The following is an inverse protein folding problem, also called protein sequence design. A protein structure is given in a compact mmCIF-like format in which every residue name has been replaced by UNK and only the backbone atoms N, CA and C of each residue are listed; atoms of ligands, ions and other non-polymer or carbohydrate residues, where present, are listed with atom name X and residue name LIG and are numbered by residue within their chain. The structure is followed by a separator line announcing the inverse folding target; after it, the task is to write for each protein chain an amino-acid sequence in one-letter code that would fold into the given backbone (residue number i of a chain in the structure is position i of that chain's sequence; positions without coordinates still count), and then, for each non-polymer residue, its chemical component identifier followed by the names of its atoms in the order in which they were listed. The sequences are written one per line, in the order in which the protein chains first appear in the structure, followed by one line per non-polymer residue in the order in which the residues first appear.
data_IF_507535578236
#
_entry.id   IF_507535578236
#
_cell.length_a   1.000
_cell.length_b   1.000
_cell.length_c   1.000
_cell.angle_alpha   90.00
_cell.angle_beta   90.00
_cell.angle_gamma   90.00
#
_symmetry.space_group_name_H-M   'P 1'
#
loop_
_entity.id
_entity.type
_entity.pdbx_description
1 polymer ?
#
# COMPACT_ATOMS: atom_id res chain seq x y z
N UNK A 1 -4.18 -13.60 -23.50
CA UNK A 1 -4.31 -12.93 -22.34
C UNK A 1 -5.50 -12.81 -21.90
N UNK A 2 -6.00 -13.35 -19.98
CA UNK A 2 -7.26 -13.37 -19.33
C UNK A 2 -7.20 -11.30 -19.26
N UNK A 3 -7.69 -10.56 -19.75
CA UNK A 3 -7.77 -9.10 -19.58
C UNK A 3 -9.36 -8.52 -19.01
N UNK A 4 -10.14 -9.67 -18.32
CA UNK A 4 -11.26 -9.27 -17.86
C UNK A 4 -11.58 -8.30 -16.72
N UNK A 5 -10.23 -8.90 -15.79
CA UNK A 5 -10.87 -8.66 -14.53
C UNK A 5 -10.38 -6.86 -13.77
N UNK A 6 -10.17 -6.15 -14.77
CA UNK A 6 -9.64 -4.51 -14.77
C UNK A 6 -10.90 -3.87 -15.13
N UNK A 7 -11.73 -4.15 -15.39
CA UNK A 7 -12.70 -3.64 -16.60
C UNK A 7 -14.05 -3.46 -15.12
N UNK A 8 -14.57 -4.14 -14.38
CA UNK A 8 -15.43 -4.05 -13.46
C UNK A 8 -14.96 -3.10 -12.50
N UNK A 9 -15.93 -2.81 -11.83
CA UNK A 9 -16.09 -1.74 -10.28
C UNK A 9 -17.40 -2.35 -9.39
N UNK A 10 -16.80 -2.02 -8.60
CA UNK A 10 -18.01 -2.29 -7.55
C UNK A 10 -18.73 -0.67 -7.25
N UNK A 11 -19.90 -0.72 -6.69
CA UNK A 11 -20.68 0.33 -6.48
C UNK A 11 -21.20 0.19 -5.26
N UNK A 12 -21.74 0.95 -4.65
CA UNK A 12 -22.47 1.49 -3.46
C UNK A 12 -23.16 2.54 -3.42
N UNK A 13 -24.88 2.37 -3.90
CA UNK A 13 -25.14 3.39 -3.49
C UNK A 13 -26.09 3.97 -1.97
N UNK A 14 -26.16 4.74 -1.68
CA UNK A 14 -26.30 5.40 -0.56
C UNK A 14 -27.22 6.71 -0.29
N UNK A 15 -28.29 6.29 1.09
CA UNK A 15 -29.28 7.24 0.74
C UNK A 15 -28.95 8.49 1.40
N UNK A 16 -27.99 8.32 2.24
CA UNK A 16 -27.30 9.38 2.85
C UNK A 16 -26.00 9.19 3.13
N UNK A 17 -24.81 10.03 3.51
CA UNK A 17 -23.78 10.13 3.99
C UNK A 17 -22.87 9.25 5.20
N UNK A 18 -24.03 8.99 5.90
CA UNK A 18 -24.01 8.58 7.06
C UNK A 18 -24.16 6.90 7.07
N UNK A 19 -22.87 6.32 8.23
CA UNK A 19 -23.21 4.76 8.36
C UNK A 19 -24.38 4.10 8.89
N UNK A 20 -25.42 4.68 8.91
CA UNK A 20 -26.77 4.05 8.67
C UNK A 20 -27.71 4.31 7.53
N UNK A 21 -27.11 4.88 6.73
CA UNK A 21 -27.39 5.31 5.64
C UNK A 21 -28.18 3.89 5.06
N UNK A 22 -29.37 3.51 3.89
CA UNK A 22 -29.88 3.13 3.57
C UNK A 22 -28.91 2.50 2.04
N UNK A 23 -28.90 1.39 2.10
CA UNK A 23 -27.37 1.05 0.81
C UNK A 23 -28.35 -0.06 0.19
N UNK A 24 -28.09 -0.05 -1.28
CA UNK A 24 -27.87 -1.05 -2.71
C UNK A 24 -26.21 -0.89 -2.95
N UNK A 25 -25.46 -2.19 -3.62
CA UNK A 25 -24.67 -2.65 -3.75
C UNK A 25 -24.65 -3.55 -5.07
N UNK A 26 -23.75 -3.46 -5.92
CA UNK A 26 -23.93 -3.99 -7.53
C UNK A 26 -22.05 -4.00 -7.94
N UNK A 27 -21.91 -3.99 -8.87
CA UNK A 27 -21.05 -4.12 -9.97
C UNK A 27 -21.87 -3.51 -10.99
N UNK A 28 -20.38 -2.65 -11.80
CA UNK A 28 -20.67 -1.97 -13.19
C UNK A 28 -19.43 -1.87 -13.94
N UNK A 29 -19.48 -1.76 -15.54
CA UNK A 29 -18.64 -1.70 -16.62
C UNK A 29 -18.15 -0.97 -17.11
N UNK A 30 -16.97 -0.29 -16.81
CA UNK A 30 -16.53 1.03 -18.09
C UNK A 30 -16.42 0.75 -19.11
N UNK A 31 -17.28 1.79 -19.85
CA UNK A 31 -17.63 2.24 -21.39
C UNK A 31 -17.47 3.63 -21.90
N UNK A 32 -16.96 3.44 -23.22
CA UNK A 32 -16.59 4.81 -23.13
C UNK A 32 -18.11 5.19 -24.45
N UNK A 33 -17.80 6.23 -24.63
CA UNK A 33 -19.19 7.06 -25.15
C UNK A 33 -18.66 8.46 -25.18
N UNK A 34 -19.75 8.91 -26.75
CA UNK A 34 -19.53 10.21 -26.92
C UNK A 34 -21.07 10.83 -26.73
N UNK A 35 -21.50 11.50 -25.29
CA UNK A 35 -22.71 12.20 -25.26
C UNK A 35 -23.40 13.05 -26.57
N UNK A 36 -24.24 12.77 -26.53
CA UNK A 36 -25.25 13.58 -27.26
C UNK A 36 -24.80 15.38 -27.07
N UNK A 37 -24.48 15.62 -28.55
CA UNK A 37 -24.09 17.16 -28.68
C UNK A 37 -22.62 17.12 -29.54
N UNK A 38 -22.62 17.57 -31.33
CA UNK A 38 -21.57 17.20 -32.33
C UNK A 38 -19.91 17.89 -31.80
N UNK A 39 -19.55 17.92 -30.55
CA UNK A 39 -18.44 18.31 -30.06
C UNK A 39 -17.71 17.79 -28.94
N UNK A 40 -18.80 17.31 -28.11
CA UNK A 40 -18.15 16.56 -27.12
C UNK A 40 -17.25 15.45 -27.05
N UNK A 41 -16.12 15.46 -26.76
CA UNK A 41 -15.16 14.42 -26.95
C UNK A 41 -15.67 12.57 -26.15
N UNK A 42 -15.13 11.99 -26.49
CA UNK A 42 -15.45 10.54 -26.48
C UNK A 42 -15.21 10.43 -24.84
N UNK A 43 -16.18 10.24 -23.89
CA UNK A 43 -15.56 9.98 -22.21
C UNK A 43 -16.19 8.68 -21.53
N UNK A 44 -15.61 7.99 -20.51
CA UNK A 44 -16.15 7.15 -19.75
C UNK A 44 -16.91 7.38 -18.88
N UNK A 45 -17.63 6.13 -19.31
CA UNK A 45 -18.82 6.31 -18.20
C UNK A 45 -18.80 4.93 -17.24
N UNK A 46 -19.40 4.42 -16.43
CA UNK A 46 -19.78 3.16 -15.59
C UNK A 46 -21.20 2.68 -15.96
N UNK A 47 -21.57 1.47 -16.53
CA UNK A 47 -22.59 0.88 -17.02
C UNK A 47 -22.88 0.01 -15.86
N UNK A 48 -24.19 0.13 -15.04
CA UNK A 48 -24.90 -1.14 -14.36
C UNK A 48 -26.19 -1.01 -14.47
N UNK A 49 -26.66 -2.26 -13.57
CA UNK A 49 -28.50 -2.19 -13.73
C UNK A 49 -29.11 -1.20 -12.37
N UNK A 50 -30.17 -0.37 -12.94
CA UNK A 50 -30.54 0.60 -12.20
C UNK A 50 -30.99 0.05 -10.74
N UNK A 51 -31.47 -1.03 -10.60
CA UNK A 51 -31.61 -1.53 -9.11
C UNK A 51 -30.87 -1.41 -7.90
N UNK A 52 -28.94 -1.77 -8.48
CA UNK A 52 -28.44 -1.27 -7.85
C UNK A 52 -27.88 0.27 -7.58
N UNK A 53 -29.01 1.14 -8.03
CA UNK A 53 -28.55 2.43 -7.43
C UNK A 53 -29.98 2.96 -7.19
N UNK A 54 -30.63 2.16 -6.31
CA UNK A 54 -32.24 2.00 -5.68
C UNK A 54 -32.52 1.68 -4.79
N UNK A 55 -32.85 2.21 -3.58
CA UNK A 55 -33.65 1.98 -2.62
C UNK A 55 -34.45 0.66 -2.43
N UNK A 56 -34.07 -0.59 -1.83
CA UNK A 56 -35.01 -1.62 -1.27
C UNK A 56 -36.25 -1.26 -1.22
N UNK A 57 -37.03 -2.15 -1.66
CA UNK A 57 -38.80 -1.44 -1.32
C UNK A 57 -38.98 -3.13 -0.53
N UNK A 58 -39.36 -3.29 0.60
CA UNK A 58 -39.80 -4.23 1.48
C UNK A 58 -39.03 -5.64 1.99
N UNK A 59 -38.85 -6.04 2.24
CA UNK A 59 -38.11 -7.41 2.16
C UNK A 59 -38.46 -9.13 1.07
N UNK A 60 -37.53 -8.82 -0.06
CA UNK A 60 -37.82 -9.89 -1.09
C UNK A 60 -38.25 -8.96 -2.59
N UNK A 61 -38.46 -8.02 -2.23
CA UNK A 61 -38.51 -6.87 -4.44
C UNK A 61 -37.26 -6.32 -4.64
N UNK A 62 -37.18 -7.01 -5.96
CA UNK A 62 -35.98 -5.74 -6.39
C UNK A 62 -35.92 -4.67 -5.90
N UNK A 63 -34.83 -3.97 -5.90
CA UNK A 63 -34.78 -2.38 -5.58
C UNK A 63 -35.35 -1.48 -6.23
N UNK A 64 -36.77 -1.51 -6.02
CA UNK A 64 -37.20 -0.41 -7.28
C UNK A 64 -37.50 1.05 -6.48
N UNK A 65 -36.88 1.03 -4.99
CA UNK A 65 -37.29 2.44 -4.79
C UNK A 65 -36.81 3.76 -4.58
N UNK A 66 -36.52 4.93 -4.19
CA UNK A 66 -36.20 5.86 -4.59
C UNK A 66 -34.79 5.89 -5.09
N UNK A 67 -34.32 6.86 -6.03
CA UNK A 67 -33.10 6.74 -6.12
C UNK A 67 -32.11 7.05 -5.34
N UNK A 68 -30.79 6.57 -5.15
CA UNK A 68 -29.75 7.10 -4.02
C UNK A 68 -29.00 7.58 -4.15
N UNK A 69 -28.85 8.99 -3.97
CA UNK A 69 -28.36 10.31 -4.29
C UNK A 69 -26.44 10.19 -4.35
N UNK A 70 -26.27 9.29 -3.39
CA UNK A 70 -24.75 9.11 -2.83
C UNK A 70 -24.24 7.68 -3.70
N UNK A 71 -23.51 8.12 -4.55
CA UNK A 71 -23.09 6.82 -5.63
C UNK A 71 -21.29 6.75 -5.22
N UNK A 72 -20.96 5.49 -5.03
CA UNK A 72 -19.55 5.33 -4.47
C UNK A 72 -19.03 4.65 -5.49
N UNK A 73 -18.17 4.79 -6.25
CA UNK A 73 -17.30 3.18 -7.35
C UNK A 73 -15.52 3.55 -6.34
N UNK A 74 -15.86 1.60 -6.77
CA UNK A 74 -14.26 1.43 -6.15
C UNK A 74 -13.64 0.18 -7.96
N UNK A 75 -12.71 0.35 -8.17
CA UNK A 75 -12.26 -0.34 -9.34
C UNK A 75 -11.79 -1.27 -8.75
N UNK A 76 -11.12 -2.23 -9.49
CA UNK A 76 -11.16 -3.70 -9.23
C UNK A 76 -9.02 -3.44 -9.04
N UNK A 77 -9.01 -4.24 -7.83
CA UNK A 77 -7.64 -3.89 -7.34
C UNK A 77 -7.37 -2.81 -5.95
N UNK A 78 -8.06 -2.11 -6.16
CA UNK A 78 -7.75 -0.94 -4.73
C UNK A 78 -8.22 -1.57 -3.64
N UNK A 79 -8.17 -0.75 -2.65
CA UNK A 79 -8.07 -0.96 -1.68
C UNK A 79 -9.65 -0.64 -0.81
N UNK A 80 -10.43 -1.05 -0.35
CA UNK A 80 -11.38 -0.49 0.17
C UNK A 80 -11.55 0.04 1.39
N UNK A 81 -12.58 0.89 1.25
CA UNK A 81 -12.95 1.86 2.44
C UNK A 81 -14.49 2.04 2.90
N UNK A 82 -14.84 1.24 3.53
CA UNK A 82 -16.36 1.69 4.45
C UNK A 82 -16.49 2.63 5.39
N UNK A 83 -17.53 3.28 4.78
CA UNK A 83 -17.85 4.66 5.19
C UNK A 83 -18.39 4.26 6.84
N UNK A 84 -17.72 4.69 8.26
CA UNK A 84 -17.47 4.66 9.07
C UNK A 84 -18.33 5.75 10.61
N UNK A 85 -18.04 6.97 9.31
CA UNK A 85 -18.95 7.84 9.92
C UNK A 85 -19.45 9.17 9.55
N UNK A 86 -19.64 10.36 9.69
CA UNK A 86 -20.56 11.27 8.86
C UNK A 86 -18.95 11.66 7.99
N UNK A 87 -17.86 11.75 9.13
CA UNK A 87 -17.02 12.43 8.34
C UNK A 87 -16.18 11.82 7.46
N UNK A 88 -15.74 10.57 7.85
CA UNK A 88 -15.79 9.97 6.40
C UNK A 88 -15.65 9.55 5.51
N UNK A 89 -16.42 10.75 4.83
CA UNK A 89 -17.12 10.24 3.29
C UNK A 89 -16.09 9.95 2.18
N UNK A 90 -15.61 8.82 1.61
CA UNK A 90 -14.38 8.28 0.70
C UNK A 90 -13.95 9.53 -0.39
N UNK A 91 -13.00 9.60 -0.60
CA UNK A 91 -12.01 9.92 -1.96
C UNK A 91 -11.57 9.50 -2.88
N UNK A 92 -11.21 9.86 -4.34
CA UNK A 92 -10.67 9.02 -5.27
C UNK A 92 -8.51 9.69 -4.65
N UNK A 93 -8.43 11.00 -3.95
CA UNK A 93 -6.92 10.62 -3.55
C UNK A 93 -6.79 10.07 -2.03
N UNK A 94 -7.91 9.87 -1.39
CA UNK A 94 -7.49 8.84 0.05
C UNK A 94 -7.41 7.90 0.05
N UNK A 95 -8.55 7.22 -0.76
CA UNK A 95 -9.66 6.15 -0.58
C UNK A 95 -9.26 4.94 -2.10
N UNK A 96 -9.23 5.82 -3.25
CA UNK A 96 -9.40 5.19 -4.64
C UNK A 96 -10.45 4.94 -4.78
N UNK A 97 -11.38 5.75 -4.24
CA UNK A 97 -13.00 5.49 -4.72
C UNK A 97 -13.24 7.06 -5.33
N UNK A 98 -14.20 6.97 -6.00
CA UNK A 98 -15.13 8.30 -7.07
C UNK A 98 -16.24 7.88 -6.53
N UNK A 99 -17.03 9.61 -6.81
CA UNK A 99 -18.29 9.95 -6.57
C UNK A 99 -19.12 9.59 -7.88
N UNK A 100 -20.38 8.89 -8.11
CA UNK A 100 -20.95 9.13 -9.05
C UNK A 100 -21.84 9.85 -9.27
N UNK A 101 -22.77 10.52 -10.41
CA UNK A 101 -23.76 11.20 -10.58
C UNK A 101 -24.48 10.53 -11.48
N UNK A 102 -25.88 10.23 -11.39
CA UNK A 102 -26.55 9.40 -11.74
C UNK A 102 -26.96 10.33 -13.86
N UNK A 103 -26.85 9.19 -14.61
CA UNK A 103 -26.95 9.62 -16.37
C UNK A 103 -29.02 8.29 -16.27
N UNK A 104 -29.71 9.29 -16.11
CA UNK A 104 -30.50 8.36 -16.69
C UNK A 104 -31.08 9.23 -18.27
N UNK A 105 -30.99 8.14 -19.28
CA UNK A 105 -31.47 8.68 -20.60
C UNK A 105 -33.34 8.14 -20.16
N UNK A 106 -33.76 7.93 -19.87
CA UNK A 106 -35.41 7.70 -19.47
C UNK A 106 -35.96 8.47 -18.96
N UNK A 107 -34.90 9.38 -17.91
CA UNK A 107 -35.75 10.22 -17.33
C UNK A 107 -36.89 9.75 -16.34
N UNK A 108 -36.23 9.09 -15.96
CA UNK A 108 -37.19 7.45 -14.78
C UNK A 108 -37.46 8.81 -13.38
N UNK A 109 -38.66 8.89 -12.62
CA UNK A 109 -39.00 9.70 -11.32
C UNK A 109 -37.83 9.08 -10.52
N UNK A 110 -37.25 10.01 -10.11
CA UNK A 110 -36.27 9.76 -8.62
C UNK A 110 -37.08 9.05 -7.35
N UNK A 111 -38.79 8.89 -7.45
CA UNK A 111 -39.33 8.06 -6.49
C UNK A 111 -39.97 6.43 -6.77
N UNK A 112 -40.63 5.97 -5.80
CA UNK A 112 -40.35 4.61 -6.19
C UNK A 112 -40.88 4.17 -7.82
N UNK A 113 -40.46 3.57 -8.23
CA UNK A 113 -41.04 2.89 -9.57
C UNK A 113 -41.86 1.62 -9.43
N UNK A 114 -42.56 2.07 -10.53
CA UNK A 114 -43.78 0.94 -11.04
C UNK A 114 -42.99 -0.45 -11.43
N UNK A 115 -43.93 -1.51 -11.58
CA UNK A 115 -43.02 -2.57 -12.49
C UNK A 115 -42.94 -2.59 -14.03
N UNK A 116 -43.81 -1.89 -14.90
CA UNK A 116 -43.94 -1.24 -15.89
C UNK A 116 -42.17 -0.34 -15.87
N UNK A 117 -41.62 0.71 -15.19
CA UNK A 117 -40.71 1.08 -15.14
C UNK A 117 -39.99 0.51 -14.87
N UNK A 118 -39.74 -0.46 -14.78
CA UNK A 118 -38.21 -1.65 -14.32
C UNK A 118 -38.86 -2.78 -15.45
N UNK A 119 -38.77 -2.71 -16.60
CA UNK A 119 -38.72 -3.92 -17.28
C UNK A 119 -37.72 -4.17 -17.23
N UNK A 120 -37.52 -5.48 -17.54
CA UNK A 120 -36.05 -6.27 -17.84
C UNK A 120 -35.33 -5.76 -18.78
N UNK A 121 -35.77 -5.04 -19.89
CA UNK A 121 -35.12 -4.39 -21.05
C UNK A 121 -34.13 -3.13 -20.63
N UNK A 122 -35.37 -2.52 -19.48
CA UNK A 122 -34.28 -1.08 -19.01
C UNK A 122 -34.18 -0.82 -17.86
N UNK A 123 -33.67 -2.21 -17.14
CA UNK A 123 -33.07 -2.13 -15.68
C UNK A 123 -31.64 -1.58 -15.86
N UNK A 124 -31.18 -0.30 -16.52
CA UNK A 124 -30.21 -0.29 -16.12
C UNK A 124 -29.79 1.08 -16.24
N UNK A 125 -28.18 1.49 -16.52
CA UNK A 125 -28.55 2.84 -16.05
C UNK A 125 -26.52 3.35 -16.33
N UNK A 126 -26.69 4.94 -16.28
CA UNK A 126 -25.53 5.44 -16.43
C UNK A 126 -24.90 5.78 -15.23
N UNK A 127 -23.21 5.45 -15.51
CA UNK A 127 -23.10 6.55 -14.38
C UNK A 127 -21.72 7.37 -14.89
N UNK A 128 -21.60 8.52 -14.21
CA UNK A 128 -20.50 9.40 -15.19
C UNK A 128 -19.77 9.65 -13.55
N UNK A 129 -18.97 9.58 -13.80
CA UNK A 129 -17.28 10.23 -12.71
C UNK A 129 -16.60 11.67 -13.30
N UNK A 130 -16.74 12.92 -12.46
CA UNK A 130 -16.24 14.21 -13.16
C UNK A 130 -14.66 14.15 -12.83
N UNK A 131 -13.59 12.92 -12.86
CA UNK A 131 -12.72 13.21 -12.40
C UNK A 131 -11.56 12.54 -13.55
N UNK A 132 -10.86 13.52 -13.38
CA UNK A 132 -9.81 13.10 -14.52
C UNK A 132 -9.48 12.38 -14.85
N UNK A 133 -8.91 11.44 -13.80
CA UNK A 133 -8.05 10.26 -13.29
C UNK A 133 -9.19 9.18 -13.81
N UNK A 134 -10.63 8.85 -13.90
CA UNK A 134 -10.94 7.91 -14.03
C UNK A 134 -11.30 7.85 -15.61
N UNK A 135 -11.12 9.25 -16.46
CA UNK A 135 -10.64 9.09 -17.90
C UNK A 135 -9.55 8.27 -18.59
N UNK A 136 -8.90 7.68 -17.61
CA UNK A 136 -7.50 7.10 -18.17
C UNK A 136 -7.64 6.00 -17.79
N UNK A 137 -9.00 5.40 -16.98
CA UNK A 137 -8.72 3.73 -16.70
C UNK A 137 -9.33 2.78 -17.63
N UNK A 138 -9.37 1.54 -17.88
CA UNK A 138 -9.13 0.68 -19.09
C UNK A 138 -11.03 0.62 -18.94
N UNK A 139 -11.44 0.38 -19.61
CA UNK A 139 -12.68 0.08 -20.38
C UNK A 139 -12.80 -1.25 -21.47
N UNK A 140 -14.23 -1.90 -21.74
CA UNK A 140 -14.81 -2.51 -22.75
C UNK A 140 -13.98 -1.87 -23.85
N UNK A 141 -13.23 -3.19 -24.56
CA UNK A 141 -12.94 -2.85 -25.74
C UNK A 141 -14.22 -2.83 -26.87
N UNK A 142 -14.42 -3.94 -26.88
CA UNK A 142 -15.43 -3.58 -28.11
C UNK A 142 -16.86 -4.31 -27.38
N UNK A 143 -18.27 -4.06 -28.04
CA UNK A 143 -19.52 -4.50 -27.45
C UNK A 143 -19.77 -5.68 -28.79
N UNK A 144 -20.81 -6.56 -28.34
CA UNK A 144 -21.18 -7.77 -29.32
C UNK A 144 -22.63 -7.45 -29.48
N UNK A 145 -22.60 -7.64 -30.91
CA UNK A 145 -24.47 -7.81 -31.11
C UNK A 145 -24.84 -9.15 -31.27
N UNK A 146 -24.00 -10.12 -31.20
CA UNK A 146 -24.74 -11.63 -31.29
C UNK A 146 -24.80 -12.64 -30.22
N UNK A 147 -25.54 -13.42 -30.74
CA UNK A 147 -25.73 -14.61 -29.57
C UNK A 147 -24.57 -15.63 -29.54
N UNK A 148 -24.12 -15.97 -27.77
CA UNK A 148 -22.77 -16.40 -27.53
C UNK A 148 -22.74 -17.25 -26.66
N UNK A 149 -22.48 -18.70 -27.27
CA UNK A 149 -21.83 -19.87 -26.29
C UNK A 149 -20.89 -19.23 -25.57
N UNK A 150 -20.50 -19.68 -24.16
CA UNK A 150 -19.38 -19.44 -23.36
C UNK A 150 -19.34 -18.02 -23.18
N UNK A 151 -20.05 -17.54 -22.38
CA UNK A 151 -20.16 -16.37 -22.03
C UNK A 151 -19.82 -16.32 -20.33
N UNK A 152 -19.00 -15.35 -19.88
CA UNK A 152 -18.89 -15.23 -18.24
C UNK A 152 -18.81 -14.32 -17.76
N UNK A 153 -19.28 -14.14 -16.19
CA UNK A 153 -19.71 -12.66 -15.63
C UNK A 153 -18.77 -12.35 -14.62
N UNK A 154 -18.62 -11.04 -14.83
CA UNK A 154 -17.38 -10.76 -13.63
C UNK A 154 -17.83 -9.44 -13.18
N UNK A 155 -17.92 -9.69 -11.86
CA UNK A 155 -18.80 -8.79 -11.14
C UNK A 155 -18.06 -9.11 -9.37
N UNK A 156 -18.64 -8.52 -8.33
CA UNK A 156 -17.84 -8.40 -7.02
C UNK A 156 -19.15 -9.01 -6.02
N UNK A 157 -18.87 -10.66 -5.83
CA UNK A 157 -20.13 -11.58 -5.33
C UNK A 157 -19.96 -11.18 -3.56
N UNK A 158 -20.91 -11.25 -3.28
CA UNK A 158 -21.53 -10.53 -1.98
C UNK A 158 -21.28 -9.33 -1.31
N UNK A 159 -20.10 -8.51 -2.66
CA UNK A 159 -20.43 -7.53 -2.32
C UNK A 159 -19.21 -6.69 -1.17
N UNK A 160 -19.35 -5.89 -0.84
CA UNK A 160 -18.50 -5.15 0.58
C UNK A 160 -18.83 -5.83 2.21
N UNK A 161 -19.67 -7.09 1.82
CA UNK A 161 -19.70 -8.17 3.40
C UNK A 161 -18.26 -8.59 3.71
N UNK A 162 -17.67 -9.05 2.66
CA UNK A 162 -16.54 -9.72 3.54
C UNK A 162 -14.97 -8.33 3.49
N UNK A 163 -14.87 -7.03 2.96
CA UNK A 163 -14.27 -6.06 2.95
C UNK A 163 -13.90 -4.88 4.16
N UNK A 164 -12.59 -5.41 4.67
CA UNK A 164 -12.68 -4.74 5.75
C UNK A 164 -11.61 -3.46 5.12
N UNK A 165 -11.34 -2.26 5.95
CA UNK A 165 -10.16 -1.23 5.58
C UNK A 165 -8.88 -1.72 5.30
N UNK A 166 -8.58 -1.17 3.83
CA UNK A 166 -7.57 -1.92 3.03
C UNK A 166 -7.41 -3.11 2.89
N UNK A 167 -8.36 -3.62 2.41
CA UNK A 167 -8.90 -5.03 1.53
C UNK A 167 -9.09 -4.79 0.02
N UNK A 168 -8.68 -5.54 -0.27
CA UNK A 168 -8.73 -5.60 -2.35
C UNK A 168 -9.78 -5.75 -2.44
N UNK A 169 -10.26 -4.69 -3.58
CA UNK A 169 -11.69 -5.11 -4.42
C UNK A 169 -11.44 -6.03 -5.72
N UNK A 170 -11.49 -7.22 -5.03
CA UNK A 170 -11.68 -8.56 -6.40
C UNK A 170 -12.95 -8.61 -7.03
N UNK A 171 -12.41 -8.62 -7.92
CA UNK A 171 -13.59 -9.31 -9.29
C UNK A 171 -13.54 -10.65 -9.43
N UNK A 172 -14.70 -11.07 -9.38
CA UNK A 172 -14.95 -12.55 -9.54
C UNK A 172 -15.29 -12.73 -11.37
N UNK A 173 -14.79 -13.35 -11.74
CA UNK A 173 -15.10 -14.24 -13.30
C UNK A 173 -15.68 -15.32 -12.87
N UNK A 174 -17.34 -15.83 -13.12
CA UNK A 174 -17.79 -17.31 -13.08
C UNK A 174 -18.19 -17.07 -14.71
N UNK A 175 -17.48 -17.92 -15.21
CA UNK A 175 -17.63 -18.90 -16.27
C UNK A 175 -18.47 -19.70 -16.77
N UNK A 176 -18.86 -20.10 -17.38
CA UNK A 176 -19.60 -21.46 -18.40
C UNK A 176 -21.04 -21.31 -18.07
N UNK A 177 -21.28 -19.64 -18.64
CA UNK A 177 -22.96 -19.17 -19.27
C UNK A 177 -22.89 -19.40 -20.19
N UNK A 178 -24.13 -20.23 -20.73
CA UNK A 178 -25.02 -19.48 -22.22
C UNK A 178 -26.27 -18.92 -22.18
N UNK A 179 -25.69 -17.80 -23.31
CA UNK A 179 -27.31 -16.50 -23.15
C UNK A 179 -27.73 -17.44 -24.43
N UNK A 180 -28.80 -17.35 -23.87
CA UNK A 180 -30.21 -17.23 -24.99
C UNK A 180 -31.28 -15.93 -24.50
N UNK A 181 -30.70 -15.01 -26.48
CA UNK A 181 -31.89 -13.87 -26.44
C UNK A 181 -33.56 -14.71 -26.53
N UNK A 182 -34.42 -13.96 -25.57
CA UNK A 182 -35.57 -14.12 -25.58
C UNK A 182 -36.35 -13.92 -26.99
N UNK A 183 -37.06 -14.35 -27.53
CA UNK A 183 -37.78 -14.20 -28.66
C UNK A 183 -38.45 -12.46 -28.56
N UNK A 184 -39.62 -13.07 -27.21
CA UNK A 184 -40.16 -11.92 -26.57
C UNK A 184 -39.98 -10.75 -26.43
N UNK A 185 -38.43 -10.76 -26.06
CA UNK A 185 -37.58 -9.47 -25.90
C UNK A 185 -36.29 -9.68 -25.99
N UNK A 186 -35.71 -8.62 -27.44
CA UNK A 186 -34.23 -8.68 -27.90
C UNK A 186 -33.61 -8.08 -26.65
N UNK A 187 -33.93 -6.94 -25.66
CA UNK A 187 -33.62 -6.79 -24.60
C UNK A 187 -32.99 -7.29 -23.37
N UNK A 188 -33.65 -8.89 -23.55
CA UNK A 188 -33.21 -9.39 -21.89
C UNK A 188 -33.14 -10.60 -22.32
N UNK A 189 -31.84 -11.08 -22.06
CA UNK A 189 -30.80 -12.18 -22.25
C UNK A 189 -31.44 -13.32 -20.73
N UNK A 190 -31.18 -14.73 -21.09
CA UNK A 190 -31.80 -15.36 -20.31
C UNK A 190 -30.19 -15.90 -20.15
N UNK A 191 -29.63 -16.44 -19.20
CA UNK A 191 -28.64 -16.73 -18.74
C UNK A 191 -29.20 -18.93 -18.42
N UNK A 192 -27.98 -19.72 -19.81
CA UNK A 192 -28.56 -21.04 -18.78
C UNK A 192 -27.05 -21.47 -18.38
N UNK A 193 -27.00 -22.68 -17.44
CA UNK A 193 -25.77 -23.25 -17.47
C UNK A 193 -25.22 -23.80 -15.57
N UNK A 194 -24.52 -24.51 -15.81
CA UNK A 194 -24.27 -25.58 -14.31
C UNK A 194 -23.81 -23.71 -13.26
N UNK A 195 -23.14 -23.07 -13.58
CA UNK A 195 -22.85 -22.12 -13.19
C UNK A 195 -23.68 -21.06 -12.86
N UNK A 196 -23.52 -20.73 -10.91
CA UNK A 196 -24.39 -19.65 -10.21
C UNK A 196 -23.49 -18.53 -10.20
N UNK A 197 -24.25 -17.56 -10.08
CA UNK A 197 -23.69 -16.01 -9.81
C UNK A 197 -23.75 -15.98 -8.26
N UNK A 198 -23.34 -15.08 -7.56
CA UNK A 198 -23.40 -14.70 -5.65
C UNK A 198 -24.04 -13.06 -6.42
N UNK A 199 -24.95 -13.25 -5.24
CA UNK A 199 -25.26 -11.73 -4.63
C UNK A 199 -24.23 -10.45 -4.92
N UNK A 200 -24.56 -9.65 -5.42
CA UNK A 200 -23.65 -8.52 -5.61
C UNK A 200 -23.00 -8.51 -6.19
N UNK A 201 -23.25 -9.41 -7.69
CA UNK A 201 -22.68 -9.68 -9.31
C UNK A 201 -23.38 -8.59 -10.08
N UNK A 202 -24.44 -7.74 -9.76
CA UNK A 202 -25.32 -7.42 -10.66
C UNK A 202 -25.00 -6.20 -11.46
N UNK A 203 -25.42 -5.75 -12.52
CA UNK A 203 -24.63 -4.52 -13.18
C UNK A 203 -23.53 -5.28 -13.79
N UNK A 204 -23.05 -6.52 -12.95
CA UNK A 204 -21.26 -6.75 -13.78
C UNK A 204 -21.32 -7.21 -15.03
N UNK A 205 -20.21 -6.92 -16.04
CA UNK A 205 -20.20 -7.26 -17.32
C UNK A 205 -20.40 -9.07 -17.66
N UNK A 206 -20.75 -8.98 -19.00
CA UNK A 206 -21.14 -10.30 -19.18
C UNK A 206 -19.97 -10.59 -20.69
N UNK A 207 -19.28 -11.32 -20.65
CA UNK A 207 -18.16 -11.46 -21.51
C UNK A 207 -18.15 -12.54 -22.22
N UNK A 208 -18.08 -12.58 -23.81
CA UNK A 208 -18.19 -13.87 -24.61
C UNK A 208 -16.53 -14.31 -24.59
N UNK A 209 -16.18 -15.31 -25.06
CA UNK A 209 -14.52 -15.97 -25.45
C UNK A 209 -13.59 -14.74 -25.77
N UNK A 210 -14.07 -14.10 -26.61
CA UNK A 210 -13.31 -12.68 -27.21
C UNK A 210 -12.94 -11.60 -25.86
N UNK A 211 -13.48 -11.26 -24.84
CA UNK A 211 -13.80 -10.24 -23.82
C UNK A 211 -14.58 -9.33 -24.69
N UNK A 212 -15.34 -9.76 -25.44
CA UNK A 212 -16.39 -8.47 -25.64
C UNK A 212 -17.41 -8.41 -24.47
N UNK A 213 -17.91 -7.04 -24.88
CA UNK A 213 -19.13 -6.77 -23.83
C UNK A 213 -20.54 -7.21 -24.59
N UNK A 214 -20.93 -8.41 -24.06
CA UNK A 214 -22.23 -8.93 -24.81
C UNK A 214 -23.35 -8.27 -23.93
N UNK A 215 -23.36 -8.31 -22.89
CA UNK A 215 -24.76 -7.43 -21.73
C UNK A 215 -24.44 -7.17 -20.45
N UNK A 216 -24.75 -6.55 -19.69
CA UNK A 216 -24.79 -7.02 -18.25
C UNK A 216 -25.72 -7.81 -17.69
N UNK A 217 -25.37 -7.91 -16.44
CA UNK A 217 -26.10 -9.50 -15.52
C UNK A 217 -26.89 -8.51 -14.74
N UNK A 218 -28.15 -9.38 -14.65
CA UNK A 218 -29.51 -8.76 -14.09
C UNK A 218 -29.20 -10.15 -12.46
N UNK A 219 -28.70 -10.00 -11.64
CA UNK A 219 -29.35 -10.64 -10.34
C UNK A 219 -30.43 -11.43 -10.37
N UNK A 220 -30.39 -12.97 -9.66
CA UNK A 220 -31.70 -13.90 -9.64
C UNK A 220 -32.48 -13.31 -8.27
N UNK A 221 -33.85 -13.05 -8.47
CA UNK A 221 -34.61 -13.45 -7.93
C UNK A 221 -35.49 -14.33 -7.81
N UNK A 222 -36.02 -15.85 -6.78
CA UNK A 222 -37.27 -16.28 -6.47
C UNK A 222 -38.25 -16.08 -7.06
N UNK A 223 -38.55 -16.92 -8.35
CA UNK A 223 -38.78 -17.94 -8.45
C UNK A 223 -39.20 -18.38 -10.11
N UNK A 224 -38.41 -19.34 -10.46
CA UNK A 224 -38.58 -19.89 -12.11
C UNK A 224 -37.28 -20.04 -12.66
N UNK A 225 -35.84 -20.03 -11.70
CA UNK A 225 -34.62 -20.21 -12.17
C UNK A 225 -33.83 -20.00 -13.61
N UNK A 226 -34.29 -18.57 -13.91
CA UNK A 226 -33.45 -17.93 -15.41
C UNK A 226 -32.70 -17.00 -14.50
N UNK A 227 -31.64 -17.07 -14.57
CA UNK A 227 -30.52 -15.74 -14.31
C UNK A 227 -30.83 -15.11 -15.39
N UNK A 228 -30.47 -13.76 -15.40
CA UNK A 228 -30.83 -12.46 -16.67
C UNK A 228 -30.12 -11.52 -16.61
N UNK A 229 -30.07 -11.26 -18.23
CA UNK A 229 -29.19 -9.68 -18.22
C UNK A 229 -30.04 -8.83 -19.14
N UNK A 230 -29.01 -7.80 -19.28
CA UNK A 230 -29.89 -6.63 -20.25
C UNK A 230 -28.85 -6.73 -21.22
N UNK A 231 -29.08 -7.07 -22.81
CA UNK A 231 -28.55 -7.29 -23.49
C UNK A 231 -27.36 -5.74 -24.18
N UNK A 232 -26.02 -6.00 -24.41
CA UNK A 232 -25.32 -4.91 -24.81
C UNK A 232 -25.68 -4.34 -25.97
N UNK A 233 -26.35 -5.14 -27.11
CA UNK A 233 -26.97 -4.71 -28.30
C UNK A 233 -27.94 -3.83 -27.82
N UNK A 234 -29.05 -4.15 -27.23
CA UNK A 234 -30.36 -3.52 -26.85
C UNK A 234 -29.60 -1.87 -26.32
N UNK A 235 -28.90 -2.01 -25.43
CA UNK A 235 -28.44 -0.88 -24.52
C UNK A 235 -27.99 0.26 -25.77
N UNK A 236 -27.12 -1.03 -26.34
CA UNK A 236 -26.42 0.31 -27.53
C UNK A 236 -27.29 1.10 -28.39
N UNK A 237 -28.54 0.25 -29.11
CA UNK A 237 -29.93 0.78 -29.35
C UNK A 237 -30.07 2.33 -29.00
N UNK A 238 -30.72 2.01 -27.56
CA UNK A 238 -31.01 2.92 -26.59
C UNK A 238 -30.16 4.15 -26.64
N UNK A 239 -29.21 4.06 -26.04
CA UNK A 239 -28.10 5.01 -26.46
C UNK A 239 -27.88 5.65 -27.51
N UNK A 240 -28.14 5.10 -28.73
CA UNK A 240 -28.05 5.72 -29.36
C UNK A 240 -29.62 6.42 -30.12
N UNK A 241 -30.69 5.86 -30.06
CA UNK A 241 -31.72 6.31 -29.69
C UNK A 241 -31.87 7.94 -29.31
N UNK A 242 -31.06 8.21 -28.08
CA UNK A 242 -30.70 9.09 -27.07
C UNK A 242 -29.37 10.47 -27.61
N UNK A 243 -28.92 9.87 -28.57
CA UNK A 243 -27.79 11.01 -28.94
C UNK A 243 -26.82 10.25 -28.44
N UNK A 244 -26.39 9.09 -27.82
CA UNK A 244 -25.27 8.65 -27.35
C UNK A 244 -24.23 7.52 -28.65
N UNK A 245 -23.11 8.29 -28.75
CA UNK A 245 -22.54 7.09 -29.74
C UNK A 245 -21.33 6.20 -28.94
N UNK A 246 -21.39 4.86 -29.46
CA UNK A 246 -20.43 4.01 -28.20
C UNK A 246 -19.09 4.36 -29.48
N UNK A 247 -18.65 4.75 -28.39
CA UNK A 247 -16.68 5.09 -29.17
C UNK A 247 -16.16 3.48 -29.13
N UNK A 248 -15.49 3.24 -30.34
CA UNK A 248 -14.59 1.82 -30.51
C UNK A 248 -12.86 2.42 -29.23
N UNK A 249 -12.96 1.57 -28.11
CA UNK A 249 -11.63 2.12 -27.81
C UNK A 249 -10.34 2.40 -28.55
N UNK A 250 -9.39 3.25 -28.71
CA UNK A 250 -8.38 2.91 -29.40
C UNK A 250 -7.60 2.64 -27.63
N UNK A 251 -6.77 1.91 -27.62
CA UNK A 251 -5.36 1.82 -26.71
C UNK A 251 -4.84 2.88 -26.16
N UNK A 252 -5.17 3.68 -25.39
CA UNK A 252 -4.34 4.82 -24.87
C UNK A 252 -3.04 3.98 -24.66
N UNK A 253 -1.86 4.08 -25.36
CA UNK A 253 -0.85 3.32 -24.82
C UNK A 253 -0.20 4.08 -23.34
N UNK A 254 -0.09 2.84 -22.62
CA UNK A 254 -0.45 3.07 -21.04
C UNK A 254 0.68 3.92 -20.74
N UNK A 255 0.67 4.78 -20.45
CA UNK A 255 1.96 5.61 -19.70
C UNK A 255 1.47 4.73 -18.37
N UNK A 256 2.50 3.85 -17.66
CA UNK A 256 2.78 3.79 -16.09
C UNK A 256 2.13 4.87 -15.55
N UNK A 257 0.77 5.16 -15.04
CA UNK A 257 1.01 6.07 -14.64
C UNK A 257 1.75 5.72 -13.27
N UNK A 258 1.67 7.10 -12.63
CA UNK A 258 2.86 7.52 -10.98
C UNK A 258 1.81 6.58 -10.36
N UNK A 259 0.75 6.69 -10.30
CA UNK A 259 -0.70 6.48 -8.83
C UNK A 259 -0.60 4.56 -9.37
N UNK A 260 -0.11 3.36 -10.54
CA UNK A 260 0.13 2.23 -9.68
C UNK A 260 1.06 2.15 -8.99
N UNK A 261 2.18 2.74 -8.78
CA UNK A 261 3.24 2.91 -7.72
C UNK A 261 3.03 3.72 -6.51
N UNK A 262 1.69 3.91 -6.46
CA UNK A 262 1.28 4.59 -5.36
C UNK A 262 0.12 3.58 -4.17
N UNK A 263 0.05 2.38 -5.41
CA UNK A 263 -0.84 1.27 -4.58
C UNK A 263 -0.34 0.25 -4.29
N UNK A 264 1.14 -0.01 -5.00
CA UNK A 264 2.17 -0.75 -4.58
C UNK A 264 3.12 0.01 -3.34
N UNK A 265 3.10 0.97 -3.37
CA UNK A 265 3.67 1.81 -1.61
C UNK A 265 2.95 2.02 -1.19
N UNK A 266 1.18 1.59 -1.16
CA UNK A 266 0.54 2.16 -0.18
C UNK A 266 0.75 0.28 0.68
N UNK A 267 0.87 -0.78 -0.35
CA UNK A 267 1.12 -2.25 0.19
C UNK A 267 2.43 -2.48 0.82
N UNK A 268 3.17 -1.61 -0.04
CA UNK A 268 4.54 -1.75 0.70
C UNK A 268 4.49 -0.55 1.80
N UNK A 269 4.23 0.11 2.25
CA UNK A 269 3.85 1.07 3.48
C UNK A 269 3.64 -0.40 4.43
N UNK A 270 2.38 -0.69 4.22
CA UNK A 270 2.10 -1.68 4.99
C UNK A 270 2.91 -2.93 5.40
N UNK A 271 3.28 -3.61 4.27
CA UNK A 271 4.61 -4.29 4.53
C UNK A 271 5.71 -3.79 5.34
N UNK A 272 6.16 -2.70 5.25
CA UNK A 272 7.48 -2.00 5.96
C UNK A 272 6.39 -1.75 7.34
N UNK A 273 5.81 -1.56 8.17
CA UNK A 273 5.27 -1.40 9.52
C UNK A 273 5.32 -2.61 10.02
N UNK A 274 5.17 -4.09 9.21
CA UNK A 274 5.14 -5.30 9.40
C UNK A 274 6.99 -5.62 9.86
N UNK A 275 7.52 -5.04 8.84
CA UNK A 275 9.17 -5.00 8.81
C UNK A 275 9.75 -4.30 10.44
N UNK A 276 9.26 -2.90 10.13
CA UNK A 276 9.81 -1.98 11.37
C UNK A 276 8.81 -2.66 12.66
N UNK A 277 8.01 -3.49 13.17
CA UNK A 277 7.82 -4.12 14.37
C UNK A 277 9.02 -5.14 14.37
N UNK A 278 9.17 -5.79 13.49
CA UNK A 278 10.06 -7.02 13.65
C UNK A 278 11.76 -6.74 13.71
N UNK A 279 11.87 -5.66 13.05
CA UNK A 279 13.58 -4.77 13.36
C UNK A 279 13.77 -3.96 14.37
N UNK A 280 12.43 -3.34 14.97
CA UNK A 280 12.43 -2.68 16.25
C UNK A 280 12.56 -3.66 17.40
N UNK A 281 12.05 -4.99 17.25
CA UNK A 281 11.85 -5.98 17.89
C UNK A 281 13.49 -6.77 17.89
N UNK A 282 13.92 -7.12 16.80
CA UNK A 282 15.44 -7.27 16.69
C UNK A 282 16.72 -6.31 17.10
N UNK A 283 16.29 -5.01 17.07
CA UNK A 283 17.16 -3.90 17.51
C UNK A 283 16.90 -3.81 19.54
N UNK A 284 15.65 -4.11 20.25
CA UNK A 284 15.43 -4.33 21.29
C UNK A 284 15.99 -5.19 22.05
N UNK A 285 15.85 -6.32 21.11
CA UNK A 285 16.65 -8.18 21.44
C UNK A 285 18.07 -8.17 21.88
N UNK A 286 18.85 -7.10 20.54
CA UNK A 286 19.91 -6.87 20.50
C UNK A 286 21.14 -6.87 21.53
N UNK A 287 20.31 -5.41 22.82
CA UNK A 287 21.08 -5.42 24.13
C UNK A 287 20.73 -6.70 24.66
N UNK A 288 19.71 -7.30 24.80
CA UNK A 288 19.53 -9.12 26.04
C UNK A 288 20.51 -9.85 25.04
N UNK A 289 20.53 -10.14 23.99
CA UNK A 289 21.49 -11.31 23.10
C UNK A 289 22.78 -10.97 23.87
N UNK A 290 23.25 -9.60 23.66
CA UNK A 290 24.68 -9.45 24.32
C UNK A 290 24.76 -9.40 25.50
N UNK A 291 23.44 -9.45 26.73
CA UNK A 291 23.79 -9.81 27.95
C UNK A 291 23.59 -11.13 27.96
N UNK A 292 23.07 -12.08 27.20
CA UNK A 292 22.96 -13.22 27.22
C UNK A 292 24.24 -14.26 27.02
N UNK A 293 25.17 -13.24 25.97
CA UNK A 293 26.22 -13.84 25.00
C UNK A 293 27.60 -13.44 26.62
N UNK A 294 27.36 -12.67 27.14
CA UNK A 294 28.24 -11.82 28.58
C UNK A 294 28.23 -12.90 29.41
N UNK A 295 27.30 -13.58 29.92
CA UNK A 295 26.88 -14.04 31.17
C UNK A 295 27.17 -15.84 30.62
N UNK A 296 27.51 -16.18 29.28
CA UNK A 296 27.11 -17.64 29.34
C UNK A 296 28.78 -18.19 29.23
N UNK A 297 29.17 -19.08 29.98
CA UNK A 297 31.17 -20.30 29.97
C UNK A 297 31.50 -20.18 28.46
N UNK A 298 32.35 -19.39 28.44
CA UNK A 298 33.52 -19.47 28.00
C UNK A 298 34.19 -20.13 26.70
N UNK A 299 32.94 -19.75 25.74
CA UNK A 299 32.70 -20.51 24.36
C UNK A 299 33.25 -19.51 23.58
N UNK A 300 34.12 -19.33 22.85
CA UNK A 300 34.42 -18.55 21.99
C UNK A 300 35.43 -17.36 22.25
N UNK A 301 36.63 -17.31 21.25
CA UNK A 301 37.65 -15.73 21.62
C UNK A 301 36.64 -14.51 21.39
N UNK A 302 36.60 -13.91 22.70
CA UNK A 302 35.71 -12.50 22.66
C UNK A 302 35.71 -11.79 21.99
N UNK A 303 36.98 -11.77 21.38
CA UNK A 303 37.53 -10.70 20.51
C UNK A 303 36.67 -10.88 18.85
N UNK A 304 36.36 -12.03 18.02
CA UNK A 304 35.70 -12.35 17.34
C UNK A 304 33.99 -11.86 17.82
N UNK A 305 33.62 -12.43 18.60
CA UNK A 305 32.02 -12.05 19.36
C UNK A 305 32.08 -10.58 19.61
N UNK A 306 32.67 -10.09 19.99
CA UNK A 306 33.08 -8.23 20.05
C UNK A 306 32.50 -7.79 18.60
N UNK A 307 33.34 -8.46 18.01
CA UNK A 307 33.40 -7.97 16.60
C UNK A 307 32.57 -8.51 15.72
N UNK A 308 31.78 -9.44 15.57
CA UNK A 308 30.39 -9.69 15.38
C UNK A 308 29.14 -8.58 16.07
N UNK A 309 29.03 -8.75 16.62
CA UNK A 309 28.22 -7.29 17.93
C UNK A 309 28.36 -6.46 17.23
N UNK A 310 29.47 -5.49 17.00
CA UNK A 310 29.93 -4.15 16.76
C UNK A 310 29.29 -4.46 15.08
N UNK A 311 29.51 -5.39 14.07
CA UNK A 311 28.96 -5.43 12.54
C UNK A 311 27.49 -5.48 12.57
N UNK A 312 27.10 -6.33 13.28
CA UNK A 312 25.82 -6.59 13.21
C UNK A 312 24.76 -5.32 14.00
N UNK A 313 25.27 -4.14 15.24
CA UNK A 313 25.38 -3.33 15.11
C UNK A 313 25.17 -2.10 13.83
N UNK A 314 26.65 -2.15 13.22
CA UNK A 314 26.25 -1.18 11.80
C UNK A 314 25.75 -1.83 10.73
N UNK A 315 25.35 -2.77 10.94
CA UNK A 315 23.77 -3.13 9.57
C UNK A 315 22.95 -2.82 10.13
N UNK A 316 22.33 -3.04 11.38
CA UNK A 316 20.91 -2.53 11.89
C UNK A 316 21.20 -0.73 11.37
N UNK A 317 21.96 -0.24 11.95
CA UNK A 317 21.91 1.37 11.74
C UNK A 317 22.14 1.84 10.22
N UNK A 318 22.88 0.94 9.38
CA UNK A 318 22.71 0.88 8.13
C UNK A 318 21.35 0.85 7.30
N UNK A 319 20.62 -0.25 7.80
CA UNK A 319 19.63 -0.87 7.61
C UNK A 319 18.26 0.37 7.71
N UNK A 320 18.76 0.85 9.04
CA UNK A 320 17.19 2.10 9.74
C UNK A 320 17.90 3.52 9.13
N UNK A 321 19.32 3.96 8.27
CA UNK A 321 19.21 4.84 7.76
C UNK A 321 19.17 4.98 6.44
N UNK A 322 18.79 3.62 5.78
CA UNK A 322 18.22 2.98 4.32
C UNK A 322 16.75 3.32 4.67
N UNK A 323 15.94 3.09 5.34
CA UNK A 323 14.92 2.90 5.65
C UNK A 323 14.34 4.56 5.95
N UNK A 324 15.44 5.14 6.81
CA UNK A 324 14.84 6.38 7.24
C UNK A 324 15.07 7.62 5.94
N UNK A 325 15.97 7.43 4.66
CA UNK A 325 16.19 7.86 3.36
C UNK A 325 15.12 8.00 2.43
N UNK A 326 14.88 6.54 2.82
CA UNK A 326 13.15 6.52 1.46
C UNK A 326 11.97 6.94 1.89
N UNK A 327 12.50 7.17 3.31
CA UNK A 327 11.18 7.58 3.78
C UNK A 327 11.20 9.60 3.35
N UNK A 328 12.45 9.50 3.73
CA UNK A 328 12.61 11.07 3.42
C UNK A 328 12.53 11.85 2.28
N UNK A 329 12.40 11.01 1.04
CA UNK A 329 12.07 11.34 -0.46
C UNK A 329 10.62 11.42 -0.57
N UNK A 330 9.73 10.66 0.12
CA UNK A 330 7.88 10.90 0.82
C UNK A 330 7.96 11.82 1.20
N UNK A 331 8.38 12.37 2.46
CA UNK A 331 7.85 13.56 3.00
C UNK A 331 8.93 14.51 3.57
N UNK A 332 8.60 15.74 3.34
CA UNK A 332 9.79 16.88 3.83
C UNK A 332 8.89 17.00 5.20
N UNK A 333 9.69 16.04 6.24
CA UNK A 333 9.50 16.80 7.33
C UNK A 333 10.70 16.25 8.62
N UNK A 334 11.01 16.86 9.70
CA UNK A 334 11.44 17.14 10.52
C UNK A 334 11.97 15.92 11.40
N UNK A 335 10.65 15.27 11.33
CA UNK A 335 11.14 13.94 12.16
C UNK A 335 12.12 12.80 12.12
N UNK A 336 12.89 12.59 10.96
CA UNK A 336 13.89 12.13 10.40
C UNK A 336 15.40 12.83 10.50
N UNK A 337 15.18 14.18 10.74
CA UNK A 337 16.64 14.53 11.13
C UNK A 337 16.50 14.34 12.88
N UNK A 338 15.43 14.77 13.61
CA UNK A 338 15.36 14.15 15.22
C UNK A 338 15.52 12.39 15.52
N UNK A 339 15.45 11.62 14.32
CA UNK A 339 15.52 10.43 14.62
C UNK A 339 17.24 9.82 14.41
N UNK A 340 17.93 10.54 13.45
CA UNK A 340 19.48 10.49 12.87
C UNK A 340 20.18 11.03 14.29
N UNK A 341 19.78 12.21 14.84
CA UNK A 341 20.32 12.94 15.70
C UNK A 341 20.41 12.27 17.18
N UNK A 342 18.97 11.57 17.37
CA UNK A 342 19.08 11.16 19.02
C UNK A 342 19.83 9.41 18.77
N UNK A 343 20.07 8.79 17.32
CA UNK A 343 21.18 7.53 17.20
C UNK A 343 22.31 8.00 17.29
N UNK A 344 22.77 9.41 16.76
CA UNK A 344 23.99 9.77 16.62
C UNK A 344 24.47 9.87 18.08
N UNK A 345 23.52 10.69 18.73
CA UNK A 345 24.00 11.08 20.63
C UNK A 345 24.06 9.65 21.21
N UNK A 346 23.08 9.03 20.62
CA UNK A 346 23.39 7.01 21.55
C UNK A 346 24.53 6.89 20.96
N UNK A 347 25.28 6.81 20.15
CA UNK A 347 26.93 6.25 19.50
C UNK A 347 27.65 7.42 20.05
N UNK A 348 27.47 8.05 20.30
CA UNK A 348 28.80 9.10 21.24
C UNK A 348 28.23 8.82 23.13
N UNK A 349 27.33 8.79 23.24
CA UNK A 349 26.95 7.70 24.50
C UNK A 349 27.42 6.46 24.86
N UNK A 350 27.29 5.66 23.63
CA UNK A 350 28.09 4.07 24.26
C UNK A 350 29.39 4.45 24.03
N UNK A 351 30.07 5.47 22.89
CA UNK A 351 31.55 5.42 22.68
C UNK A 351 31.77 5.79 24.19
N UNK A 352 31.29 6.74 24.97
CA UNK A 352 32.36 7.27 26.14
C UNK A 352 32.64 6.48 27.06
N UNK A 353 31.66 5.12 27.10
CA UNK A 353 31.51 4.33 28.38
C UNK A 353 32.17 3.25 28.00
N UNK A 354 33.32 2.73 26.61
CA UNK A 354 34.32 2.19 26.00
C UNK A 354 35.18 2.63 26.22
N UNK A 355 35.38 4.08 26.39
CA UNK A 355 36.54 4.83 26.56
C UNK A 355 37.14 4.78 27.89
N UNK A 356 36.75 4.06 29.11
CA UNK A 356 36.94 3.78 30.52
C UNK A 356 37.30 2.16 30.35
N UNK A 357 37.36 1.57 29.69
CA UNK A 357 38.04 -0.35 29.60
C UNK A 357 38.94 0.07 29.66
N UNK A 358 40.45 -0.49 31.02
CA UNK A 358 41.60 -1.16 30.64
C UNK A 358 41.64 -2.47 30.48
N UNK A 359 42.47 -3.33 29.80
CA UNK A 359 42.88 -4.75 29.65
C UNK A 359 44.45 -4.75 30.50
N UNK A 360 44.62 -4.95 31.99
CA UNK A 360 46.23 -5.09 32.49
C UNK A 360 46.08 -6.82 32.39
N UNK A 361 47.09 -7.39 31.45
CA UNK A 361 47.34 -8.68 31.29
C UNK A 361 48.42 -9.03 32.66
N UNK A 362 48.78 -9.45 33.43
CA UNK A 362 49.49 -9.69 34.90
C UNK A 362 50.14 -11.28 34.59
N UNK A 363 51.33 -10.97 34.26
CA UNK A 363 51.92 -12.61 34.18
C UNK A 363 52.89 -12.66 35.39
N UNK A 364 52.26 -13.89 36.38
CA UNK A 364 52.80 -13.66 38.02
C UNK A 364 53.86 -15.25 37.53
N UNK A 365 55.38 -14.90 37.77
CA UNK A 365 56.03 -16.50 37.83
C UNK A 365 55.66 -17.05 39.50
N UNK A 366 55.51 -18.45 39.20
CA UNK A 366 55.56 -18.92 40.38
C UNK A 366 56.78 -18.99 40.95
N UNK A 367 57.26 -18.66 42.46
CA UNK A 367 58.55 -18.65 42.82
C UNK A 367 58.90 -20.00 42.77
N UNK A 368 58.27 -21.34 42.37
CA UNK A 368 58.37 -23.09 42.92
C UNK A 368 59.51 -23.34 41.59
N UNK A 369 59.75 -22.81 40.67
CA UNK A 369 60.47 -23.01 39.54
C UNK A 369 59.91 -23.95 38.83
N UNK A 370 58.62 -24.01 38.86
CA UNK A 370 57.74 -24.78 37.38
C UNK A 370 56.94 -23.83 36.95
N UNK A 371 57.50 -23.84 34.99
CA UNK A 371 56.73 -22.98 34.65
C UNK A 371 55.28 -22.47 34.17
N UNK A 372 54.13 -22.95 35.16
CA UNK A 372 53.14 -22.53 35.28
C UNK A 372 52.85 -20.50 34.82
N UNK A 373 52.39 -20.53 34.06
CA UNK A 373 52.00 -18.91 33.73
C UNK A 373 50.70 -19.27 33.93
N UNK A 374 50.48 -18.37 35.09
CA UNK A 374 48.64 -17.81 34.93
C UNK A 374 48.43 -16.50 34.32
N UNK A 375 47.84 -16.49 33.43
CA UNK A 375 47.78 -15.01 32.58
C UNK A 375 46.68 -14.27 33.34
N UNK A 376 46.35 -13.78 33.90
CA UNK A 376 44.96 -13.20 34.63
C UNK A 376 44.69 -11.80 34.08
N UNK A 377 43.58 -11.75 32.90
CA UNK A 377 43.07 -10.27 32.51
C UNK A 377 41.80 -9.81 33.38
N UNK A 378 42.49 -8.19 33.97
CA UNK A 378 41.79 -7.71 34.25
C UNK A 378 41.32 -6.78 33.92
N UNK A 379 40.46 -6.24 33.50
CA UNK A 379 39.00 -5.98 32.99
C UNK A 379 38.61 -4.67 33.47
N UNK A 380 39.19 -3.50 34.09
CA UNK A 380 38.41 -2.64 34.39
C UNK A 380 38.45 -1.27 34.16
N UNK A 381 36.52 -0.94 34.36
CA UNK A 381 35.74 0.28 34.08
C UNK A 381 36.40 1.03 35.13
N UNK A 382 36.78 2.35 34.86
CA UNK A 382 37.39 3.09 36.08
C UNK A 382 36.37 3.50 37.12
N UNK A 383 35.23 3.07 37.10
CA UNK A 383 33.78 3.12 38.13
C UNK A 383 33.99 1.79 38.54
N UNK A 384 34.52 0.45 38.63
CA UNK A 384 34.17 -0.72 39.18
C UNK A 384 35.76 -0.98 39.48
N UNK A 385 36.72 -0.41 40.71
CA UNK A 385 37.94 -1.42 40.76
C UNK A 385 37.54 -1.88 42.35
N UNK A 386 38.44 -3.30 42.15
CA UNK A 386 37.91 -4.54 43.31
C UNK A 386 38.78 -3.25 44.39
N UNK A 387 37.71 -3.50 45.92
CA UNK A 387 38.49 -2.35 46.89
C UNK A 387 40.09 -2.70 47.24
N UNK A 388 40.81 -2.08 46.96
CA UNK A 388 42.41 -1.74 47.14
C UNK A 388 43.05 -1.16 46.18
N UNK A 389 42.18 -0.65 44.98
CA UNK A 389 42.35 -0.70 43.71
C UNK A 389 41.98 1.31 43.15
N UNK A 390 41.44 1.52 44.47
CA UNK A 390 40.74 3.05 44.19
C UNK A 390 41.50 4.27 44.29
N UNK A 391 42.91 3.97 45.10
CA UNK A 391 44.11 5.03 44.75
C UNK A 391 44.52 4.77 43.29
N UNK A 392 44.48 4.44 42.56
CA UNK A 392 44.93 4.04 41.09
C UNK A 392 43.93 4.62 40.12
N UNK A 393 42.75 4.76 40.64
CA UNK A 393 41.70 6.04 39.56
C UNK A 393 41.99 7.27 39.16
N UNK A 394 42.98 7.98 39.91
CA UNK A 394 42.68 9.81 39.96
C UNK A 394 44.32 9.09 39.23
N UNK A 395 45.27 8.51 39.50
CA UNK A 395 46.71 8.70 38.66
C UNK A 395 46.72 8.13 37.26
N UNK A 396 47.65 8.99 36.41
CA UNK A 396 47.81 8.74 34.56
C UNK A 396 48.77 7.37 35.12
N UNK A 397 47.85 6.42 33.61
CA UNK A 397 48.61 5.02 33.39
C UNK A 397 49.58 4.92 33.58
N UNK A 398 50.30 5.64 33.34
CA UNK A 398 52.38 5.69 33.50
C UNK A 398 52.83 5.68 34.99
N UNK A 399 51.52 6.27 35.73
CA UNK A 399 52.00 6.03 37.05
C UNK A 399 51.77 4.70 38.20
N UNK A 400 50.95 4.07 37.19
CA UNK A 400 50.47 2.97 37.96
C UNK A 400 51.20 1.89 37.67
N UNK A 401 52.11 1.99 36.96
CA UNK A 401 52.99 0.88 36.38
C UNK A 401 54.00 0.80 37.17
N UNK A 402 54.73 2.26 38.05
CA UNK A 402 55.38 1.80 39.19
C UNK A 402 55.30 1.31 40.66
N UNK A 403 53.80 1.59 40.86
CA UNK A 403 53.35 0.62 42.28
C UNK A 403 52.88 -0.71 42.13
N UNK A 404 53.37 -1.36 41.18
CA UNK A 404 53.77 -2.95 40.49
C UNK A 404 54.93 -3.45 41.64
N UNK A 405 54.37 -4.75 42.47
CA UNK A 405 55.77 -4.84 42.73
C UNK A 405 56.97 -5.67 42.03
N UNK A 406 56.51 -5.79 40.39
CA UNK A 406 57.62 -5.73 39.84
C UNK A 406 56.86 -5.33 38.15
N UNK A 407 58.04 -4.27 37.80
CA UNK A 407 57.51 -3.16 37.01
C UNK A 407 57.61 -4.07 35.51
N UNK A 408 58.92 -4.42 35.65
CA UNK A 408 59.23 -5.07 34.56
C UNK A 408 58.33 -6.43 33.65
N UNK A 409 57.99 -6.97 34.76
CA UNK A 409 57.09 -8.30 34.07
C UNK A 409 55.50 -7.53 33.37
N UNK A 410 55.34 -6.62 33.80
CA UNK A 410 54.02 -6.23 33.32
C UNK A 410 54.41 -5.62 31.46
N UNK A 411 54.62 -6.69 30.56
CA UNK A 411 54.36 -6.30 29.28
C UNK A 411 53.28 -5.27 29.00
N UNK A 412 53.34 -4.05 28.37
CA UNK A 412 52.17 -3.56 27.83
C UNK A 412 52.10 -3.93 26.23
N UNK A 413 52.06 -5.09 26.12
CA UNK A 413 51.42 -5.78 24.75
C UNK A 413 50.50 -5.72 24.43
N UNK A 414 50.12 -5.15 22.86
CA UNK A 414 48.70 -5.44 22.49
C UNK A 414 47.31 -4.57 22.82
N UNK A 415 47.30 -4.45 24.35
CA UNK A 415 45.86 -3.87 24.56
C UNK A 415 46.08 -2.31 23.99
N UNK A 416 47.17 -1.68 24.21
CA UNK A 416 47.03 -0.07 24.38
C UNK A 416 47.14 -0.10 22.10
N UNK A 417 47.65 -0.77 21.88
CA UNK A 417 47.43 -0.79 20.60
C UNK A 417 46.30 -1.27 19.63
N UNK A 418 45.36 -2.12 19.92
CA UNK A 418 44.19 -2.70 19.85
C UNK A 418 43.43 -1.78 20.25
N UNK A 419 43.49 -1.06 21.90
CA UNK A 419 42.59 0.08 22.26
C UNK A 419 42.58 1.25 21.27
N UNK A 420 43.87 1.93 20.82
CA UNK A 420 44.07 2.57 19.53
C UNK A 420 43.26 2.47 18.26
N UNK A 421 43.98 0.92 17.91
CA UNK A 421 43.23 1.13 16.82
C UNK A 421 41.66 0.88 16.74
N UNK A 422 41.31 0.31 17.15
CA UNK A 422 39.74 0.36 17.90
C UNK A 422 39.14 2.00 17.74
N UNK A 423 39.93 2.79 18.38
CA UNK A 423 39.73 4.18 18.76
C UNK A 423 39.27 4.64 17.65
N UNK A 424 40.76 4.24 16.37
CA UNK A 424 40.84 5.20 15.04
C UNK A 424 39.72 3.93 14.03
N UNK A 425 39.29 3.22 14.35
CA UNK A 425 38.31 3.04 13.72
C UNK A 425 37.30 3.06 13.79
N UNK A 426 37.00 3.97 15.02
CA UNK A 426 35.35 4.45 15.73
C UNK A 426 35.99 5.68 14.73
N UNK A 427 36.68 6.50 15.46
CA UNK A 427 36.73 7.73 14.34
C UNK A 427 36.52 7.64 13.40
N UNK A 428 37.27 6.88 12.20
CA UNK A 428 36.81 6.95 11.02
C UNK A 428 35.50 6.37 10.60
N UNK A 429 34.75 5.65 11.31
CA UNK A 429 33.12 5.28 11.51
C UNK A 429 32.37 6.64 11.92
N UNK A 430 32.74 7.49 12.43
CA UNK A 430 32.06 8.56 12.60
C UNK A 430 32.54 9.66 11.80
N UNK A 431 33.18 10.09 11.30
CA UNK A 431 34.05 10.91 10.07
C UNK A 431 32.97 10.58 8.37
N UNK A 432 33.48 9.23 8.43
CA UNK A 432 32.41 8.41 6.96
C UNK A 432 30.83 8.76 7.12
N UNK A 433 30.42 8.66 8.13
CA UNK A 433 28.80 8.68 8.66
C UNK A 433 28.48 10.52 8.59
N UNK A 434 29.50 10.93 9.25
CA UNK A 434 29.44 12.93 9.13
C UNK A 434 29.24 13.25 7.71
N UNK A 435 30.37 12.95 7.38
CA UNK A 435 30.56 13.26 5.79
C UNK A 435 29.36 12.39 4.80
N UNK A 436 28.93 11.50 5.01
CA UNK A 436 28.27 11.31 3.81
C UNK A 436 26.61 11.50 4.61
N UNK A 437 26.29 12.14 5.61
CA UNK A 437 25.09 12.93 5.99
C UNK A 437 25.28 14.49 5.53
N UNK A 438 26.77 15.05 5.82
CA UNK A 438 26.51 16.47 5.21
C UNK A 438 26.76 16.32 3.72
N UNK A 439 27.05 15.33 2.78
CA UNK A 439 26.98 15.20 1.82
C UNK A 439 25.83 15.31 1.18
N UNK A 440 25.23 13.96 1.97
CA UNK A 440 23.62 14.60 1.37
C UNK A 440 22.54 15.88 1.12
N UNK A 441 22.94 16.60 2.51
CA UNK A 441 22.46 17.54 2.75
C UNK A 441 22.98 18.75 1.51
N UNK A 442 23.96 19.01 1.78
CA UNK A 442 24.54 19.77 0.60
C UNK A 442 24.28 19.15 -0.87
N UNK A 443 23.86 18.22 -1.37
CA UNK A 443 23.69 17.65 -2.26
C UNK A 443 21.93 17.97 -2.96
N UNK A 444 21.15 18.27 -2.11
CA UNK A 444 19.64 18.12 -1.68
C UNK A 444 19.43 19.99 -1.84
N UNK A 445 20.37 21.06 -1.74
CA UNK A 445 20.28 22.40 -1.11
C UNK A 445 20.25 22.88 -2.71
N UNK A 446 20.83 22.60 -3.51
CA UNK A 446 20.70 22.88 -5.04
C UNK A 446 19.55 23.56 -5.39
N UNK A 447 19.94 24.94 -6.09
CA UNK A 447 18.42 25.90 -6.29
C UNK A 447 17.70 24.46 -7.20
N UNK A 448 16.66 24.68 -6.98
CA UNK A 448 15.74 24.09 -8.15
C UNK A 448 15.75 25.02 -9.64
N UNK A 449 16.00 24.06 -10.41
CA UNK A 449 15.83 25.39 -11.53
C UNK A 449 14.42 25.80 -11.81
N UNK A 450 14.45 27.48 -11.68
CA UNK A 450 13.22 27.85 -12.05
C UNK A 450 13.04 28.00 -13.35
N UNK A 451 11.71 27.40 -13.40
CA UNK A 451 10.82 26.81 -15.23
C UNK A 451 10.51 28.49 -15.06
N UNK A 452 10.61 29.56 -16.01
CA UNK A 452 10.46 30.62 -16.88
C UNK A 452 9.15 30.11 -17.22
N UNK A 453 7.86 30.57 -16.42
CA UNK A 453 6.66 30.30 -17.15
C UNK A 453 6.54 31.86 -17.88
N UNK A 454 6.72 31.75 -19.22
CA UNK A 454 6.59 32.90 -20.36
C UNK A 454 5.12 32.64 -20.07
N UNK A 455 4.71 33.99 -19.67
CA UNK A 455 3.21 34.00 -19.93
C UNK A 455 3.39 35.04 -20.98
N UNK A 456 2.99 34.96 -22.11
CA UNK A 456 2.61 35.33 -23.21
C UNK A 456 1.24 35.82 -23.15
N UNK A 457 1.34 37.15 -22.74
CA UNK A 457 -0.12 37.89 -22.90
C UNK A 457 -0.23 38.28 -24.12
N UNK A 458 -1.21 37.73 -25.04
CA UNK A 458 -1.62 38.22 -26.40
C UNK A 458 -3.05 39.07 -25.78
N UNK A 459 -2.63 40.42 -26.14
CA UNK A 459 -3.61 41.66 -25.92
C UNK A 459 -4.28 41.55 -27.33
N UNK A 460 -5.59 41.86 -27.48
CA UNK A 460 -6.45 42.09 -28.00
C UNK A 460 -6.36 43.49 -28.79
N UNK A 461 -6.50 43.73 -30.39
CA UNK A 461 -6.31 44.97 -30.95
C UNK A 461 -7.04 45.21 -31.92
N UNK A 462 -8.31 46.31 -32.22
CA UNK A 462 -9.06 46.40 -33.36
C UNK A 462 -9.62 45.39 -34.26
#
# INVERSE_FOLDING_TARGET
MPRRKSISWYIEARSSKTASAVVACGSAVAVVLTPPGDKVAPRRFLLTCCHCVRAPVGSGDEPRGQLLPHILCWPHGRGYSPIRSDDDWPSSSRDGSWSATIVDIYDRPEDVLTQDQIGPGVDWILLNIDEASFQEYETVHQWSDTGHDDVSIVGFPEGNRHWHVGSRVEAEEVPGFRLEVTPESPAQTRLSGPAETAPGMSGGGMFNADGELVGIHRSRRRVGNSVGGVSAAHIAHELQLHGYRIASFQPVPKRRSVQESAVDFVSFIANIRSIESNLLKLVLAAPFLDLILKVGPSLTDRTVTSFIIVLLQAVAYLLVFILCTQFLRLRRSIVPVVVCGALFVATLMGYGHFRNEYVVTIEQKSDEGIEQFSTQEVIGARDVFQPGFESLANKPPREWLRDFPNPESVQPIDSIRSSKMKLWWSWIGVWLFGSLTLGFFLFKSGPLPQFDEGMSTTSEGA
#
